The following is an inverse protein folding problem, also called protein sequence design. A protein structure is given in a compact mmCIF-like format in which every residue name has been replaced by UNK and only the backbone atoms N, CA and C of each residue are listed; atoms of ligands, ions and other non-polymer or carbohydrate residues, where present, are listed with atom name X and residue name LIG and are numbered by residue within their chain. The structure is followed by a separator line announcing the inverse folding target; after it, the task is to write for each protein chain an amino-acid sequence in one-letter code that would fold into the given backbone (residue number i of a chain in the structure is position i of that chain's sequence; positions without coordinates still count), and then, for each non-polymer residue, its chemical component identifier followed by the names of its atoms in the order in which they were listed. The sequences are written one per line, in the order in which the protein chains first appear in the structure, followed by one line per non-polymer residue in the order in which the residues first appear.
data_IF_758984496380
#
_entry.id   IF_758984496380
#
_cell.length_a   1.000
_cell.length_b   1.000
_cell.length_c   1.000
_cell.angle_alpha   90.00
_cell.angle_beta   90.00
_cell.angle_gamma   90.00
#
_symmetry.space_group_name_H-M   'P 1'
#
loop_
_entity.id
_entity.type
_entity.pdbx_description
1 polymer ?
#
# COMPACT_ATOMS: atom_id res chain seq x y z
N UNK A 1 88.91 -48.94 -38.59
CA UNK A 1 87.64 -47.78 -38.92
C UNK A 1 86.32 -48.07 -39.12
N UNK A 2 85.47 -47.91 -37.57
CA UNK A 2 84.21 -48.42 -37.33
C UNK A 2 84.17 -47.63 -35.81
N UNK A 3 83.95 -46.91 -36.14
CA UNK A 3 83.46 -45.50 -34.48
C UNK A 3 82.64 -44.22 -34.90
N UNK A 4 82.28 -43.98 -36.16
CA UNK A 4 81.06 -43.02 -36.36
C UNK A 4 79.71 -43.17 -35.91
N UNK A 5 79.19 -44.35 -36.43
CA UNK A 5 77.90 -44.66 -36.20
C UNK A 5 77.02 -44.59 -35.24
N UNK A 6 77.92 -44.53 -33.93
CA UNK A 6 77.08 -44.60 -32.39
C UNK A 6 77.17 -43.80 -31.41
N UNK A 7 77.84 -42.43 -32.58
CA UNK A 7 77.85 -40.98 -31.53
C UNK A 7 76.30 -40.31 -32.74
N UNK A 8 76.13 -40.83 -33.57
CA UNK A 8 74.91 -40.06 -34.29
C UNK A 8 73.44 -40.79 -33.79
N UNK A 9 73.49 -41.32 -33.28
CA UNK A 9 72.29 -42.01 -32.26
C UNK A 9 71.87 -41.90 -31.60
N UNK A 10 72.98 -41.49 -30.46
CA UNK A 10 73.17 -41.39 -29.45
C UNK A 10 73.05 -39.82 -29.19
N UNK A 11 73.56 -38.77 -30.13
CA UNK A 11 72.88 -37.18 -30.44
C UNK A 11 72.17 -37.35 -30.38
N UNK A 12 71.40 -38.02 -31.76
CA UNK A 12 69.87 -37.55 -31.42
C UNK A 12 68.43 -38.15 -31.00
N UNK A 13 69.26 -39.43 -29.81
CA UNK A 13 68.29 -40.00 -28.68
C UNK A 13 68.18 -38.23 -27.87
N UNK A 14 69.48 -37.82 -27.66
CA UNK A 14 69.53 -36.77 -26.39
C UNK A 14 69.05 -36.17 -26.78
N UNK A 15 68.71 -35.40 -27.86
CA UNK A 15 68.01 -33.95 -28.40
C UNK A 15 66.82 -34.29 -28.27
N UNK A 16 66.00 -35.41 -29.01
CA UNK A 16 64.34 -36.17 -28.55
C UNK A 16 64.32 -35.86 -26.92
N UNK A 17 64.80 -35.84 -26.36
CA UNK A 17 64.66 -36.32 -24.72
C UNK A 17 64.56 -34.93 -24.12
N UNK A 18 65.62 -34.07 -25.06
CA UNK A 18 66.03 -32.33 -24.47
C UNK A 18 64.52 -31.77 -24.64
N UNK A 19 63.53 -32.38 -26.25
CA UNK A 19 62.72 -31.41 -26.33
C UNK A 19 61.34 -31.53 -25.71
N UNK A 20 61.04 -33.19 -25.20
CA UNK A 20 60.45 -33.68 -24.24
C UNK A 20 60.28 -33.65 -23.36
N UNK A 21 61.54 -32.88 -22.33
CA UNK A 21 61.79 -32.40 -21.04
C UNK A 21 61.39 -30.85 -21.22
N UNK A 22 61.53 -30.01 -22.19
CA UNK A 22 61.06 -28.74 -22.20
C UNK A 22 59.37 -28.26 -22.39
N UNK A 23 58.61 -29.38 -23.04
CA UNK A 23 57.24 -29.57 -23.67
C UNK A 23 57.30 -30.03 -22.33
N UNK A 24 57.30 -30.86 -21.68
CA UNK A 24 56.70 -31.62 -20.24
C UNK A 24 56.63 -30.29 -19.18
N UNK A 25 58.18 -29.25 -19.04
CA UNK A 25 58.07 -28.52 -18.35
C UNK A 25 57.12 -27.24 -19.20
N UNK A 26 56.61 -26.96 -20.01
CA UNK A 26 56.00 -25.74 -20.76
C UNK A 26 54.27 -26.12 -20.36
N UNK A 27 54.33 -27.71 -20.80
CA UNK A 27 52.85 -27.96 -20.00
C UNK A 27 52.50 -27.73 -18.40
N UNK A 28 53.44 -28.20 -18.00
CA UNK A 28 53.37 -28.22 -16.34
C UNK A 28 53.01 -26.82 -16.17
N UNK A 29 53.63 -26.02 -16.71
CA UNK A 29 53.39 -24.08 -16.89
C UNK A 29 51.80 -24.26 -16.73
N UNK A 30 51.75 -24.12 -17.98
CA UNK A 30 50.42 -24.23 -18.82
C UNK A 30 49.15 -24.44 -17.70
N UNK A 31 49.20 -25.75 -16.90
CA UNK A 31 48.61 -26.33 -16.23
C UNK A 31 48.24 -26.06 -15.05
N UNK A 32 49.83 -25.15 -14.67
CA UNK A 32 49.65 -24.07 -13.44
C UNK A 32 48.75 -22.86 -13.45
N UNK A 33 49.19 -22.54 -14.54
CA UNK A 33 48.29 -21.08 -14.71
C UNK A 33 46.74 -21.27 -14.83
N UNK A 34 46.84 -22.50 -15.68
CA UNK A 34 45.55 -23.04 -15.59
C UNK A 34 44.75 -23.01 -14.15
N UNK A 35 45.10 -23.81 -12.98
CA UNK A 35 44.21 -23.90 -11.69
C UNK A 35 44.68 -22.99 -10.93
N UNK A 36 45.43 -21.65 -10.77
CA UNK A 36 45.43 -20.64 -10.37
C UNK A 36 44.75 -19.68 -11.06
N UNK A 37 43.88 -19.95 -12.23
CA UNK A 37 42.98 -19.03 -13.24
C UNK A 37 41.58 -19.51 -12.51
N UNK A 38 41.30 -21.15 -12.44
CA UNK A 38 40.01 -21.74 -11.99
C UNK A 38 39.47 -21.36 -10.35
N UNK A 39 40.97 -21.36 -9.27
CA UNK A 39 40.95 -20.99 -8.66
C UNK A 39 40.11 -19.13 -7.90
N UNK A 40 40.72 -18.58 -8.70
CA UNK A 40 40.34 -16.80 -9.27
C UNK A 40 39.17 -17.29 -9.56
N UNK A 41 38.41 -17.91 -10.45
CA UNK A 41 37.36 -18.06 -10.53
C UNK A 41 36.37 -18.71 -9.80
N UNK A 42 36.49 -19.54 -9.18
CA UNK A 42 35.50 -20.22 -8.18
C UNK A 42 35.39 -19.28 -6.88
N UNK A 43 36.85 -18.21 -6.30
CA UNK A 43 36.69 -17.01 -5.17
C UNK A 43 36.04 -15.96 -5.63
N UNK A 44 35.97 -15.50 -7.20
CA UNK A 44 34.85 -14.60 -7.59
C UNK A 44 33.32 -15.15 -7.70
N UNK A 45 33.06 -16.61 -7.66
CA UNK A 45 32.14 -17.19 -8.07
C UNK A 45 30.71 -17.11 -6.54
N UNK A 46 31.78 -17.78 -5.82
CA UNK A 46 31.76 -17.37 -4.37
C UNK A 46 31.22 -16.31 -4.01
N UNK A 47 31.98 -15.26 -4.62
CA UNK A 47 31.71 -13.90 -3.80
C UNK A 47 30.37 -13.57 -4.55
N UNK A 48 29.80 -14.09 -5.83
CA UNK A 48 28.73 -13.56 -6.55
C UNK A 48 27.21 -14.26 -6.00
N UNK A 49 27.61 -15.60 -5.45
CA UNK A 49 26.34 -16.17 -5.00
C UNK A 49 26.56 -15.85 -3.41
N UNK A 50 27.52 -15.12 -2.89
CA UNK A 50 27.10 -14.35 -1.16
C UNK A 50 26.12 -13.07 -2.08
N UNK A 51 26.68 -12.53 -2.30
CA UNK A 51 26.19 -10.96 -2.85
C UNK A 51 24.20 -11.49 -3.34
N UNK A 52 24.59 -13.02 -4.59
CA UNK A 52 22.74 -12.80 -4.27
C UNK A 52 21.92 -13.58 -3.24
N UNK A 53 22.70 -14.05 -2.59
CA UNK A 53 21.61 -14.38 -1.63
C UNK A 53 21.48 -12.88 -0.46
N UNK A 54 22.47 -12.24 -0.27
CA UNK A 54 22.50 -11.09 0.53
C UNK A 54 21.13 -10.32 0.04
N UNK A 55 20.46 -10.01 -1.57
CA UNK A 55 20.30 -9.30 -2.39
C UNK A 55 18.48 -10.27 -2.55
N UNK A 56 18.27 -11.54 -2.30
CA UNK A 56 17.31 -12.31 -2.13
C UNK A 56 16.85 -11.84 -0.73
N UNK A 57 17.43 -12.00 0.47
CA UNK A 57 17.18 -11.42 1.24
C UNK A 57 16.50 -10.01 1.44
N UNK A 58 17.34 -9.12 1.32
CA UNK A 58 17.05 -7.86 1.06
C UNK A 58 15.64 -7.36 0.15
N UNK A 59 15.25 -8.44 -0.80
CA UNK A 59 14.19 -8.56 -1.77
C UNK A 59 12.82 -8.80 -1.11
N UNK A 60 13.33 -9.78 0.23
CA UNK A 60 12.02 -10.87 1.01
C UNK A 60 11.77 -9.30 2.39
N UNK A 61 12.80 -8.88 2.89
CA UNK A 61 12.26 -7.90 3.71
C UNK A 61 11.65 -6.61 3.28
N UNK A 62 12.10 -6.28 2.19
CA UNK A 62 11.91 -5.12 1.76
C UNK A 62 10.07 -5.30 1.20
N UNK A 63 10.03 -6.45 0.15
CA UNK A 63 8.57 -7.01 0.12
C UNK A 63 7.70 -7.09 1.35
N UNK A 64 8.31 -7.64 2.62
CA UNK A 64 7.26 -7.58 3.72
C UNK A 64 7.25 -6.34 4.64
N UNK A 65 7.71 -5.46 4.77
CA UNK A 65 7.62 -4.05 4.95
C UNK A 65 7.21 -3.01 3.59
N UNK A 66 6.72 -3.72 2.66
CA UNK A 66 5.70 -2.96 1.42
C UNK A 66 4.49 -3.02 1.69
N UNK A 67 4.30 -4.51 2.06
CA UNK A 67 3.35 -4.98 2.60
C UNK A 67 2.60 -4.23 3.85
N UNK A 68 3.26 -4.69 4.85
CA UNK A 68 2.98 -4.04 6.34
C UNK A 68 2.38 -2.23 5.96
N UNK A 69 2.94 -1.44 4.87
CA UNK A 69 2.70 -0.11 4.83
C UNK A 69 1.68 -0.12 3.80
N UNK A 70 1.22 -0.82 3.48
CA UNK A 70 -0.21 -1.30 2.29
C UNK A 70 -1.45 -1.24 3.24
N UNK A 71 -1.13 -2.25 4.39
CA UNK A 71 -2.18 -2.62 4.80
C UNK A 71 -2.46 -1.27 6.29
N UNK A 72 -1.45 -0.62 6.49
CA UNK A 72 -1.54 0.38 7.37
C UNK A 72 -2.04 1.68 6.70
N UNK A 73 -1.63 1.98 5.33
CA UNK A 73 -2.62 2.97 4.92
C UNK A 73 -3.68 2.87 4.48
N UNK A 74 -4.33 1.14 4.25
CA UNK A 74 -5.87 1.19 4.04
C UNK A 74 -6.46 1.27 5.50
N UNK A 75 -5.64 0.82 6.20
CA UNK A 75 -6.43 0.76 7.72
C UNK A 75 -6.82 2.35 8.46
N UNK A 76 -5.40 2.97 7.94
CA UNK A 76 -5.85 4.66 8.45
C UNK A 76 -6.73 5.24 7.34
N UNK A 77 -7.09 4.82 6.00
CA UNK A 77 -8.28 5.33 5.02
C UNK A 77 -9.53 4.68 5.43
N UNK A 78 -9.71 3.54 6.05
CA UNK A 78 -10.85 3.08 6.99
C UNK A 78 -11.49 3.56 7.95
N UNK A 79 -10.32 4.41 8.87
CA UNK A 79 -10.97 4.92 9.96
C UNK A 79 -11.08 6.62 9.64
N UNK A 80 -10.57 7.01 8.88
CA UNK A 80 -11.18 8.49 7.97
C UNK A 80 -12.68 8.37 7.68
N UNK A 81 -12.59 6.78 6.84
CA UNK A 81 -14.22 6.61 6.26
C UNK A 81 -15.31 6.65 7.60
N UNK A 82 -15.02 5.66 8.46
CA UNK A 82 -15.83 5.73 9.89
C UNK A 82 -15.96 6.61 10.40
N UNK A 83 -14.75 8.11 11.05
CA UNK A 83 -14.86 9.44 11.50
C UNK A 83 -16.10 10.07 10.30
N UNK A 84 -16.14 9.86 9.35
CA UNK A 84 -16.96 10.97 8.41
C UNK A 84 -18.10 10.35 8.45
N UNK A 85 -18.66 8.45 8.39
CA UNK A 85 -19.81 8.08 8.36
C UNK A 85 -20.77 8.72 9.88
N UNK A 86 -19.81 8.27 10.90
CA UNK A 86 -20.18 8.72 11.86
C UNK A 86 -20.78 10.28 12.26
N UNK A 87 -19.83 10.77 11.70
CA UNK A 87 -19.99 13.04 11.18
C UNK A 87 -21.41 12.90 10.32
N UNK A 88 -21.59 11.85 9.03
CA UNK A 88 -22.48 12.50 8.58
C UNK A 88 -23.91 12.03 9.35
N UNK A 89 -23.65 10.78 9.83
CA UNK A 89 -25.10 10.31 10.77
C UNK A 89 -25.53 11.23 11.90
N UNK A 90 -24.68 11.89 12.55
CA UNK A 90 -24.83 12.87 13.50
C UNK A 90 -25.71 13.82 13.07
N UNK A 91 -25.06 14.37 11.45
CA UNK A 91 -25.63 15.60 10.95
C UNK A 91 -26.94 15.07 9.61
N UNK A 92 -26.85 14.19 9.46
CA UNK A 92 -28.41 13.70 9.53
C UNK A 92 -29.37 13.51 10.68
N UNK A 93 -29.52 12.86 11.35
CA UNK A 93 -30.22 12.98 12.56
C UNK A 93 -30.33 14.25 13.04
N UNK A 94 -29.41 15.57 13.60
CA UNK A 94 -29.82 17.04 12.99
C UNK A 94 -31.06 17.55 12.33
N UNK A 95 -30.90 17.37 11.39
CA UNK A 95 -31.55 17.51 10.33
C UNK A 95 -32.87 17.11 10.45
N UNK A 96 -32.95 16.02 10.12
CA UNK A 96 -33.99 15.40 10.57
C UNK A 96 -35.12 15.56 11.92
N UNK A 97 -34.32 15.78 13.10
CA UNK A 97 -35.45 16.52 14.20
C UNK A 97 -35.23 18.05 13.59
N UNK A 98 -34.42 18.79 13.37
CA UNK A 98 -34.81 20.59 13.12
C UNK A 98 -36.01 20.59 11.99
N UNK A 99 -35.89 19.88 11.13
CA UNK A 99 -37.16 19.58 9.90
C UNK A 99 -37.90 19.06 10.70
N UNK A 100 -38.40 18.56 11.64
CA UNK A 100 -39.74 17.71 12.50
C UNK A 100 -40.33 19.18 12.79
N UNK A 101 -39.24 19.77 13.67
CA UNK A 101 -39.43 21.30 14.70
C UNK A 101 -39.91 21.92 13.89
N UNK A 102 -39.60 22.46 12.51
CA UNK A 102 -40.05 23.58 11.70
C UNK A 102 -41.13 23.10 11.24
N UNK A 103 -41.23 21.71 10.95
CA UNK A 103 -43.18 21.38 10.75
C UNK A 103 -43.63 21.75 11.99
N UNK A 104 -43.95 21.51 12.63
CA UNK A 104 -44.21 21.46 14.14
C UNK A 104 -44.93 23.44 14.42
N UNK A 105 -43.82 24.11 13.89
CA UNK A 105 -43.83 25.43 14.22
C UNK A 105 -44.62 25.83 13.09
N UNK A 106 -44.88 25.44 11.88
CA UNK A 106 -45.51 25.76 10.27
C UNK A 106 -46.67 25.63 11.06
N UNK A 107 -46.73 24.32 11.62
CA UNK A 107 -48.59 24.15 11.82
C UNK A 107 -49.07 25.11 13.18
N UNK A 108 -47.95 25.20 13.73
CA UNK A 108 -48.31 26.05 15.30
C UNK A 108 -49.06 27.28 14.32
N UNK A 109 -47.77 27.88 13.35
CA UNK A 109 -48.75 29.63 13.30
C UNK A 109 -49.61 29.42 12.46
N UNK A 110 -49.84 28.61 11.49
CA UNK A 110 -50.87 28.19 10.47
C UNK A 110 -52.49 28.38 11.51
N UNK A 111 -52.29 27.85 12.48
CA UNK A 111 -53.59 27.98 13.31
C UNK A 111 -53.77 29.07 13.90
N UNK A 112 -52.27 29.68 14.34
CA UNK A 112 -52.63 31.14 15.32
C UNK A 112 -53.27 32.06 14.07
N UNK A 113 -52.40 32.43 12.79
CA UNK A 113 -52.81 32.80 11.52
C UNK A 113 -54.27 32.86 11.15
N UNK A 114 -55.15 31.54 11.73
CA UNK A 114 -56.10 31.12 10.95
C UNK A 114 -57.23 31.69 12.52
N UNK A 115 -56.77 31.61 13.37
CA UNK A 115 -57.27 32.24 14.96
C UNK A 115 -57.59 33.41 14.78
N UNK A 116 -56.52 34.75 14.76
CA UNK A 116 -55.85 35.92 14.09
C UNK A 116 -57.36 36.56 12.99
N UNK A 117 -57.38 35.88 12.17
CA UNK A 117 -58.39 35.85 11.06
C UNK A 117 -59.80 35.59 11.51
N UNK A 118 -59.81 34.78 12.13
CA UNK A 118 -61.18 34.51 13.07
C UNK A 118 -61.67 35.56 13.92
N UNK A 119 -60.55 36.12 14.84
CA UNK A 119 -60.95 37.38 15.43
C UNK A 119 -61.15 38.48 14.82
N UNK A 120 -60.21 38.76 13.41
CA UNK A 120 -60.63 40.39 12.94
C UNK A 120 -61.96 40.30 12.37
N UNK A 121 -62.46 38.81 11.97
CA UNK A 121 -63.44 39.12 11.26
C UNK A 121 -64.82 38.35 12.40
N UNK A 122 -64.67 38.96 13.53
CA UNK A 122 -66.19 38.78 14.66
C UNK A 122 -66.68 39.94 14.41
N UNK A 123 -67.71 39.88 14.85
CA UNK A 123 -68.93 41.00 14.18
C UNK A 123 -68.97 41.93 15.74
N UNK A 124 -69.69 43.27 15.99
CA UNK A 124 -69.67 43.43 17.06
C UNK A 124 -70.98 42.34 18.08
N UNK A 125 -71.87 41.88 17.19
CA UNK A 125 -72.84 40.99 18.09
C UNK A 125 -72.46 39.55 18.81
N UNK A 126 -71.27 39.10 18.01
CA UNK A 126 -70.44 37.97 18.26
C UNK A 126 -69.51 38.73 19.98
N UNK A 127 -69.00 39.88 19.65
CA UNK A 127 -68.47 40.51 20.97
C UNK A 127 -69.46 40.25 22.43
N UNK A 128 -70.90 40.98 21.95
CA UNK A 128 -72.03 40.82 23.37
C UNK A 128 -72.36 39.52 23.34
N UNK A 129 -72.35 38.70 22.52
CA UNK A 129 -72.54 36.83 23.40
C UNK A 129 -71.70 36.46 23.68
N UNK A 130 -70.54 37.51 23.80
CA UNK A 130 -68.96 36.42 24.36
C UNK A 130 -69.00 34.84 23.44
N UNK A 131 -69.44 34.92 22.44
CA UNK A 131 -68.88 33.73 20.86
C UNK A 131 -66.98 34.42 20.93
N UNK A 132 -66.12 33.09 21.67
CA UNK A 132 -65.12 33.54 21.13
C UNK A 132 -64.65 32.79 19.63
N UNK A 133 -63.61 32.70 19.36
CA UNK A 133 -63.28 32.12 17.88
C UNK A 133 -63.19 30.68 17.88
N UNK A 134 -63.95 29.98 17.24
CA UNK A 134 -64.19 28.56 17.40
C UNK A 134 -62.52 27.81 17.18
N UNK A 135 -61.73 27.87 16.22
CA UNK A 135 -60.49 27.48 16.27
C UNK A 135 -59.69 27.76 17.07
N UNK A 136 -60.25 29.24 18.36
CA UNK A 136 -59.43 29.67 19.96
C UNK A 136 -59.84 28.32 20.51
N UNK A 137 -61.13 28.00 20.88
CA UNK A 137 -61.44 27.81 21.86
C UNK A 137 -60.88 25.84 21.59
N UNK A 138 -61.13 25.81 20.43
CA UNK A 138 -60.94 24.15 19.91
C UNK A 138 -59.51 23.77 20.56
N UNK A 139 -58.32 24.78 20.15
CA UNK A 139 -56.94 24.04 20.29
C UNK A 139 -56.12 24.74 21.58
N UNK A 140 -57.02 25.63 22.27
CA UNK A 140 -56.16 26.62 23.55
C UNK A 140 -57.04 26.12 25.05
N UNK A 141 -58.74 25.97 24.70
CA UNK A 141 -59.44 25.72 25.82
C UNK A 141 -59.93 24.56 26.05
N UNK A 142 -59.12 24.29 27.07
CA UNK A 142 -59.55 22.78 27.64
C UNK A 142 -60.89 22.86 28.76
#
# INVERSE_FOLDING_TARGET
MKNDSSNSERNDTTINFTELKKELKSKKIQLNKANERIATLNKMLDSCHERLDNNINEKSKLYDEVQKFQVMKLNLQLKKLEDIEQKFLKSEHRAEVTKKLLDDSKREIAILKRIINEFENLSFYDFIRNNRSNSYSKYFKK
#
